data_IF_087997530220
#
_entry.id   IF_087997530220
#
_cell.length_a   1.000
_cell.length_b   1.000
_cell.length_c   1.000
_cell.angle_alpha   90.00
_cell.angle_beta   90.00
_cell.angle_gamma   90.00
#
_symmetry.space_group_name_H-M   'P 1'
#
loop_
_entity.id
_entity.type
_entity.pdbx_description
1 polymer ?
#
# COMPACT_ATOMS: atom_id res chain seq x y z
N UNK A 1 6.60 10.85 40.87
CA UNK A 1 6.56 10.94 39.27
C UNK A 1 7.54 9.89 38.72
N UNK A 2 6.43 8.60 38.61
CA UNK A 2 6.83 7.32 38.42
C UNK A 2 6.52 7.34 36.68
N UNK A 3 7.28 6.35 36.19
CA UNK A 3 7.26 6.00 34.43
C UNK A 3 6.25 5.51 33.89
N UNK A 4 4.84 5.83 34.58
CA UNK A 4 3.38 5.47 34.38
C UNK A 4 3.23 6.62 33.48
N UNK A 5 3.67 7.96 33.98
CA UNK A 5 3.27 9.56 34.12
C UNK A 5 3.15 9.48 32.20
N UNK A 6 4.51 9.21 31.82
CA UNK A 6 5.19 9.49 30.39
C UNK A 6 4.41 8.47 29.10
N UNK A 7 3.37 7.63 29.55
CA UNK A 7 2.65 6.81 28.77
C UNK A 7 1.39 7.76 28.03
N UNK A 8 0.97 8.93 28.45
CA UNK A 8 -0.12 9.22 28.36
C UNK A 8 -0.67 10.71 27.71
N UNK A 9 0.64 10.73 27.35
CA UNK A 9 0.69 11.99 25.68
C UNK A 9 0.38 11.99 24.48
N UNK A 10 -0.29 11.01 23.97
CA UNK A 10 -0.24 10.82 22.53
C UNK A 10 -1.48 10.01 22.26
N UNK A 11 -2.84 10.40 22.18
CA UNK A 11 -4.08 9.78 22.00
C UNK A 11 -4.82 10.82 20.68
N UNK A 12 -5.06 11.70 21.03
CA UNK A 12 -6.26 12.32 20.38
C UNK A 12 -5.96 14.10 20.57
N UNK A 13 -4.65 14.58 20.04
CA UNK A 13 -4.58 15.61 19.02
C UNK A 13 -5.12 16.04 18.19
N UNK A 14 -6.52 16.48 17.77
CA UNK A 14 -6.73 17.27 16.61
C UNK A 14 -8.40 17.54 17.08
N UNK A 15 -8.57 19.16 16.99
CA UNK A 15 -9.25 19.86 17.09
C UNK A 15 -9.96 19.73 15.57
N UNK A 16 -11.87 19.68 16.16
CA UNK A 16 -12.91 20.26 15.37
C UNK A 16 -13.32 18.48 14.72
N UNK A 17 -14.20 18.18 15.34
CA UNK A 17 -15.56 18.07 14.51
C UNK A 17 -17.00 17.43 15.93
N UNK A 18 -17.89 18.17 15.25
CA UNK A 18 -19.07 18.20 15.95
C UNK A 18 -19.83 16.70 16.39
N UNK A 19 -20.16 17.09 17.54
CA UNK A 19 -21.14 15.48 18.30
C UNK A 19 -23.03 15.69 17.48
N UNK A 20 -23.14 14.75 17.52
CA UNK A 20 -24.81 14.12 17.51
C UNK A 20 -24.92 13.01 18.28
N UNK A 21 -26.15 13.29 18.92
CA UNK A 21 -26.49 12.13 19.73
C UNK A 21 -27.33 11.17 19.29
N UNK A 22 -26.95 10.06 20.21
CA UNK A 22 -27.67 8.39 19.43
C UNK A 22 -29.04 8.16 19.73
N UNK A 23 -29.61 7.01 18.72
CA UNK A 23 -31.05 6.73 18.47
C UNK A 23 -31.19 5.45 19.57
N UNK A 24 -32.19 5.50 19.85
CA UNK A 24 -32.79 4.41 21.19
C UNK A 24 -33.65 3.58 20.01
N UNK A 25 -33.22 2.17 20.64
CA UNK A 25 -33.23 0.82 20.20
C UNK A 25 -34.82 0.53 19.37
N UNK A 26 -34.50 -0.38 18.84
CA UNK A 26 -35.31 -1.22 18.10
C UNK A 26 -35.58 -1.91 16.59
N UNK A 27 -35.47 -3.13 16.32
CA UNK A 27 -35.46 -3.52 14.84
C UNK A 27 -33.89 -3.36 14.18
N UNK A 28 -33.46 -4.97 13.44
CA UNK A 28 -32.40 -4.92 12.77
C UNK A 28 -31.53 -4.73 11.82
N UNK A 29 -30.72 -4.53 11.25
CA UNK A 29 -29.61 -5.17 11.04
C UNK A 29 -27.96 -4.68 11.02
N UNK A 30 -26.82 -5.51 11.06
CA UNK A 30 -25.74 -5.75 10.55
C UNK A 30 -25.01 -4.25 10.79
N UNK A 31 -24.15 -3.87 11.76
CA UNK A 31 -22.99 -3.11 11.62
C UNK A 31 -21.73 -2.94 12.83
N UNK A 32 -20.90 -3.96 12.55
CA UNK A 32 -19.60 -3.49 13.64
C UNK A 32 -18.54 -3.63 12.58
N UNK A 33 -18.28 -2.33 12.45
CA UNK A 33 -17.65 -1.58 11.52
C UNK A 33 -16.56 -0.28 12.15
N UNK A 34 -16.58 -0.80 13.67
CA UNK A 34 -15.76 0.79 14.46
C UNK A 34 -14.84 0.03 15.40
N UNK A 35 -13.75 0.98 16.23
CA UNK A 35 -13.34 0.10 17.57
C UNK A 35 -13.63 1.47 18.15
N UNK A 36 -14.16 1.22 19.43
CA UNK A 36 -14.50 2.47 20.41
C UNK A 36 -12.97 2.87 20.90
N UNK A 37 -12.77 4.04 21.19
CA UNK A 37 -12.09 4.70 22.73
C UNK A 37 -12.48 4.35 23.83
N UNK A 38 -12.15 3.76 24.87
CA UNK A 38 -12.20 3.86 25.81
C UNK A 38 -12.37 4.86 26.81
N UNK A 39 -11.24 5.57 26.76
CA UNK A 39 -11.42 7.38 27.49
C UNK A 39 -11.86 8.09 27.09
N UNK A 40 -12.53 8.15 25.41
CA UNK A 40 -13.23 9.34 25.05
C UNK A 40 -14.91 8.85 23.89
N UNK A 41 -14.90 7.07 24.09
CA UNK A 41 -16.12 6.30 23.46
C UNK A 41 -16.05 6.80 22.31
N UNK A 42 -14.94 7.46 21.24
CA UNK A 42 -14.79 7.69 20.09
C UNK A 42 -14.86 6.21 18.87
N UNK A 43 -15.39 6.16 17.78
CA UNK A 43 -15.52 4.54 16.95
C UNK A 43 -15.10 5.36 15.70
N UNK A 44 -13.95 3.60 15.60
CA UNK A 44 -12.63 3.79 14.48
C UNK A 44 -12.59 2.25 13.42
N UNK A 45 -13.37 3.02 12.50
CA UNK A 45 -13.22 1.93 11.01
C UNK A 45 -13.80 2.65 10.42
N UNK A 46 -13.42 4.08 9.67
CA UNK A 46 -13.99 4.79 9.03
C UNK A 46 -13.32 4.19 7.57
N UNK A 47 -14.83 3.08 7.41
CA UNK A 47 -14.78 2.72 5.23
C UNK A 47 -14.31 3.97 4.94
N UNK A 48 -14.44 5.26 4.89
CA UNK A 48 -14.17 6.41 4.55
C UNK A 48 -12.86 6.66 3.70
N UNK A 49 -12.29 6.51 5.12
CA UNK A 49 -10.48 6.11 5.51
C UNK A 49 -9.67 5.42 4.49
N UNK A 50 -10.22 4.41 4.55
CA UNK A 50 -9.68 3.03 3.55
C UNK A 50 -9.67 3.65 2.31
N UNK A 51 -11.29 4.12 1.79
CA UNK A 51 -11.88 4.25 0.67
C UNK A 51 -10.85 5.35 0.09
N UNK A 52 -10.87 6.54 1.06
CA UNK A 52 -9.67 7.48 0.43
C UNK A 52 -8.42 7.05 0.25
N UNK A 53 -7.89 6.36 1.07
CA UNK A 53 -6.51 6.20 0.79
C UNK A 53 -6.23 4.99 0.10
N UNK A 54 -7.44 4.21 -0.53
CA UNK A 54 -7.78 3.53 -2.01
C UNK A 54 -7.40 4.23 -3.07
N UNK A 55 -8.22 5.81 -2.74
CA UNK A 55 -8.08 6.66 -4.15
C UNK A 55 -7.10 7.25 -4.33
N UNK A 56 -6.60 7.66 -2.91
CA UNK A 56 -5.01 8.28 -2.80
C UNK A 56 -3.65 7.54 -3.82
N UNK A 57 -3.74 6.08 -2.89
CA UNK A 57 -2.82 5.12 -3.86
C UNK A 57 -3.21 4.95 -5.52
N UNK A 58 -4.89 5.17 -6.09
CA UNK A 58 -5.15 5.54 -7.54
C UNK A 58 -4.16 6.65 -7.81
N UNK A 59 -4.38 7.54 -7.57
CA UNK A 59 -4.08 9.06 -8.07
C UNK A 59 -2.22 9.32 -7.99
N UNK A 60 -1.57 8.78 -6.75
CA UNK A 60 0.03 8.45 -6.98
C UNK A 60 0.50 7.66 -7.62
N UNK A 61 -0.18 6.41 -8.14
CA UNK A 61 0.32 5.17 -8.96
C UNK A 61 -0.05 6.21 -10.37
N UNK A 62 -0.92 6.76 -10.54
CA UNK A 62 -1.17 7.31 -12.02
C UNK A 62 -0.58 9.00 -12.29
N UNK A 63 -0.06 9.74 -10.71
CA UNK A 63 0.84 10.22 -11.39
C UNK A 63 2.49 9.59 -11.94
N UNK A 64 2.90 8.80 -11.83
CA UNK A 64 3.45 7.88 -12.68
C UNK A 64 3.76 7.64 -13.44
N UNK A 65 2.36 7.46 -14.15
CA UNK A 65 2.71 6.72 -15.46
C UNK A 65 2.51 8.03 -16.87
N UNK A 66 3.52 8.33 -16.89
CA UNK A 66 3.48 9.40 -17.96
C UNK A 66 3.91 8.85 -19.84
N UNK A 67 3.90 9.87 -20.37
CA UNK A 67 3.56 10.30 -21.84
C UNK A 67 4.36 9.72 -22.69
N UNK A 68 6.02 10.45 -21.80
CA UNK A 68 7.29 9.94 -22.48
C UNK A 68 7.37 8.57 -22.51
N UNK A 69 8.17 8.08 -23.85
CA UNK A 69 8.28 6.74 -23.87
C UNK A 69 9.76 6.38 -22.77
N UNK A 70 10.93 7.24 -22.41
CA UNK A 70 11.74 7.66 -21.82
C UNK A 70 11.63 7.31 -20.77
N UNK A 71 10.53 7.68 -20.08
CA UNK A 71 9.88 7.22 -18.79
C UNK A 71 9.37 6.62 -18.51
N UNK A 72 8.88 4.94 -19.30
CA UNK A 72 8.59 4.11 -19.17
C UNK A 72 9.88 3.22 -18.51
N UNK A 73 9.28 2.21 -17.83
CA UNK A 73 10.45 1.12 -16.68
C UNK A 73 10.26 1.09 -15.56
N UNK A 74 11.16 0.90 -14.30
CA UNK A 74 10.94 0.44 -12.96
C UNK A 74 10.70 2.10 -12.32
N UNK A 75 9.63 2.23 -11.63
CA UNK A 75 8.80 3.05 -10.82
C UNK A 75 9.28 3.08 -9.42
N UNK A 76 9.41 4.07 -8.45
CA UNK A 76 9.34 3.72 -6.80
C UNK A 76 8.78 4.72 -6.54
N UNK A 77 8.50 5.10 -5.39
CA UNK A 77 8.16 5.77 -4.67
C UNK A 77 7.40 5.56 -3.06
N UNK A 78 7.62 6.65 -2.21
CA UNK A 78 7.41 6.12 -0.84
C UNK A 78 6.83 7.50 -0.10
N UNK A 79 5.79 7.70 0.48
CA UNK A 79 5.22 8.51 1.19
C UNK A 79 4.81 7.88 2.79
N UNK A 80 4.36 9.05 3.73
CA UNK A 80 3.82 8.79 5.17
C UNK A 80 2.93 7.97 5.01
N UNK A 81 2.47 6.69 5.69
CA UNK A 81 1.21 6.14 5.72
C UNK A 81 1.15 5.37 7.41
N UNK A 82 -0.05 5.24 7.50
CA UNK A 82 -0.68 4.67 9.07
C UNK A 82 -0.68 3.29 8.72
N UNK A 83 0.04 2.69 9.68
CA UNK A 83 -0.22 1.07 9.79
C UNK A 83 -1.62 0.54 9.08
N UNK A 84 -2.67 1.00 10.06
CA UNK A 84 -3.88 0.85 10.23
C UNK A 84 -4.42 1.13 8.82
N UNK A 85 -4.14 1.89 8.15
CA UNK A 85 -4.52 2.03 6.67
C UNK A 85 -4.14 0.91 5.51
N UNK A 86 -2.54 0.90 5.65
CA UNK A 86 -2.09 -0.22 4.88
C UNK A 86 -2.66 -1.61 5.52
N UNK A 87 -3.02 -2.16 6.42
CA UNK A 87 -3.63 -2.88 7.02
C UNK A 87 -5.06 -2.93 6.08
N UNK A 88 -5.55 -1.68 6.51
CA UNK A 88 -7.40 -1.84 6.00
C UNK A 88 -7.15 -1.72 4.72
N UNK A 89 -6.20 -2.10 3.39
CA UNK A 89 -6.44 -2.33 2.22
C UNK A 89 -5.82 -3.56 2.02
N UNK A 90 -4.42 -3.39 2.90
CA UNK A 90 -3.40 -5.04 2.19
C UNK A 90 -3.44 -5.90 3.18
N UNK A 91 -4.29 -6.18 4.62
CA UNK A 91 -4.05 -7.54 5.81
C UNK A 91 -4.37 -8.73 4.27
N UNK A 92 -4.98 -9.01 3.40
CA UNK A 92 -4.93 -10.50 2.96
C UNK A 92 -4.73 -10.77 1.79
N UNK A 93 -3.44 -9.46 1.67
CA UNK A 93 -2.63 -9.38 0.76
C UNK A 93 -1.11 -9.35 1.02
N UNK A 94 -0.72 -9.81 2.46
CA UNK A 94 0.67 -9.50 3.24
C UNK A 94 1.22 -10.66 2.91
N UNK A 95 2.33 -11.06 2.45
CA UNK A 95 3.12 -12.02 2.00
C UNK A 95 4.44 -12.63 2.81
N UNK A 96 4.74 -11.24 3.84
CA UNK A 96 6.52 -11.17 4.56
C UNK A 96 5.93 -10.32 5.40
N UNK A 97 6.31 -10.50 6.68
CA UNK A 97 6.86 -9.68 7.82
C UNK A 97 8.46 -10.05 8.26
N UNK A 98 8.58 -9.08 8.66
CA UNK A 98 10.46 -8.52 8.75
C UNK A 98 10.49 -8.45 10.10
N UNK A 99 10.13 -9.40 11.05
CA UNK A 99 10.82 -9.15 12.79
C UNK A 99 11.64 -7.89 12.88
N UNK A 100 12.90 -8.23 11.80
CA UNK A 100 14.10 -7.20 12.14
C UNK A 100 13.99 -5.81 12.23
N UNK A 101 12.81 -5.76 11.24
CA UNK A 101 12.69 -3.82 10.57
C UNK A 101 11.26 -4.15 11.02
N UNK A 102 10.44 -4.38 11.60
CA UNK A 102 8.99 -4.07 11.52
C UNK A 102 8.41 -4.19 10.32
N UNK A 103 8.44 -4.48 9.16
CA UNK A 103 8.07 -4.16 8.37
C UNK A 103 6.74 -5.45 7.23
N UNK A 104 6.14 -4.80 6.76
CA UNK A 104 5.20 -5.41 5.82
C UNK A 104 5.53 -5.66 4.56
N UNK A 105 5.33 -6.67 3.98
CA UNK A 105 5.64 -6.88 2.32
C UNK A 105 4.27 -7.57 1.65
N UNK A 106 3.91 -6.79 0.62
CA UNK A 106 2.36 -7.77 -0.58
C UNK A 106 3.64 -7.58 -1.70
N UNK A 107 3.14 -8.54 -2.53
CA UNK A 107 3.89 -8.77 -4.00
C UNK A 107 2.49 -8.87 -4.68
N UNK A 108 2.30 -8.25 -5.68
CA UNK A 108 1.70 -8.38 -6.91
C UNK A 108 2.22 -8.94 -8.10
N UNK A 109 1.93 -10.43 -8.64
CA UNK A 109 2.55 -10.76 -9.93
C UNK A 109 1.60 -11.65 -10.39
N UNK A 110 1.19 -11.91 -11.94
CA UNK A 110 0.87 -12.88 -12.30
C UNK A 110 -0.40 -12.31 -12.80
N UNK A 111 -1.18 -13.16 -14.17
CA UNK A 111 -2.40 -12.59 -15.00
C UNK A 111 -3.41 -11.77 -14.36
N UNK A 112 -4.22 -12.43 -13.45
CA UNK A 112 -5.03 -11.91 -12.75
C UNK A 112 -4.36 -10.99 -11.56
N UNK A 113 -3.59 -10.81 -11.49
CA UNK A 113 -3.51 -9.59 -11.04
C UNK A 113 -3.81 -8.21 -11.35
N UNK A 114 -3.66 -7.66 -11.81
CA UNK A 114 -4.87 -6.20 -12.71
C UNK A 114 -5.77 -5.85 -11.83
N UNK A 115 -6.73 -7.13 -12.31
CA UNK A 115 -8.20 -7.10 -12.33
C UNK A 115 -8.02 -7.65 -10.70
N UNK A 116 -7.56 -8.01 -9.57
CA UNK A 116 -7.44 -8.40 -8.31
C UNK A 116 -7.17 -7.02 -7.84
N UNK A 117 -6.03 -6.36 -8.13
CA UNK A 117 -5.97 -4.45 -7.52
C UNK A 117 -6.72 -3.75 -7.92
N UNK A 118 -7.66 -4.14 -9.66
CA UNK A 118 -9.15 -3.09 -9.57
C UNK A 118 -9.75 -3.28 -8.47
N UNK A 119 -9.97 -4.58 -7.82
CA UNK A 119 -11.28 -4.62 -7.14
C UNK A 119 -11.01 -4.36 -5.42
N UNK A 120 -9.44 -4.24 -5.82
CA UNK A 120 -9.02 -3.86 -4.20
C UNK A 120 -8.58 -2.57 -4.14
N UNK A 121 -8.58 -1.87 -4.97
CA UNK A 121 -8.28 -0.29 -4.67
C UNK A 121 -9.84 0.53 -5.34
N UNK A 122 -10.51 -0.36 -5.69
CA UNK A 122 -12.21 -0.07 -6.19
C UNK A 122 -12.28 0.74 -7.83
N UNK A 123 -10.84 -0.01 -8.49
CA UNK A 123 -10.89 1.17 -9.82
C UNK A 123 -10.39 0.62 -10.62
N UNK A 124 -11.04 0.38 -11.90
CA UNK A 124 -10.75 -0.65 -13.15
C UNK A 124 -9.23 0.30 -13.89
N UNK A 125 -9.15 1.02 -13.66
CA UNK A 125 -7.82 2.51 -14.19
C UNK A 125 -6.93 2.27 -13.26
N UNK A 126 -6.73 1.81 -12.19
CA UNK A 126 -6.29 2.28 -10.88
C UNK A 126 -4.49 2.21 -11.32
N UNK A 127 -3.95 1.52 -12.32
CA UNK A 127 -2.73 1.63 -13.33
C UNK A 127 -2.78 1.63 -14.45
N UNK A 128 -3.48 2.36 -15.34
CA UNK A 128 -3.43 2.76 -16.80
C UNK A 128 -3.88 4.23 -16.57
N UNK A 129 -3.01 5.06 -17.89
CA UNK A 129 -3.03 6.59 -18.31
C UNK A 129 -3.24 6.37 -19.44
N UNK A 130 -4.36 6.98 -19.88
CA UNK A 130 -4.74 7.41 -21.47
C UNK A 130 -4.08 9.29 -21.90
N UNK A 131 -3.86 9.43 -22.75
CA UNK A 131 -3.28 10.50 -23.20
C UNK A 131 -3.82 10.52 -24.70
N UNK A 132 -3.24 12.06 -25.34
CA UNK A 132 -3.49 12.27 -26.90
C UNK A 132 -2.86 10.97 -27.91
N UNK A 133 -3.80 11.10 -29.03
CA UNK A 133 -3.08 10.10 -29.85
C UNK A 133 -3.20 8.77 -29.43
N UNK A 134 -4.09 8.37 -28.85
CA UNK A 134 -4.67 7.20 -28.52
C UNK A 134 -3.05 6.03 -27.86
N UNK A 135 -2.07 7.16 -27.16
CA UNK A 135 -1.26 6.77 -26.34
C UNK A 135 -1.33 6.42 -25.15
N UNK A 136 -1.15 5.28 -24.48
CA UNK A 136 -1.18 4.67 -23.07
C UNK A 136 -0.20 4.28 -22.39
N UNK A 137 -0.01 4.65 -21.07
CA UNK A 137 0.80 4.38 -20.44
C UNK A 137 0.07 3.52 -18.98
N UNK A 138 0.94 2.30 -18.50
CA UNK A 138 -0.15 1.24 -18.05
C UNK A 138 0.98 0.72 -16.62
N UNK A 139 0.91 0.15 -15.83
CA UNK A 139 1.65 -0.83 -15.05
C UNK A 139 1.34 -2.31 -15.12
N UNK A 140 3.28 -2.74 -15.71
CA UNK A 140 3.41 -4.12 -15.59
C UNK A 140 3.35 -4.88 -14.58
N UNK A 141 2.43 -6.00 -14.35
CA UNK A 141 2.28 -6.77 -13.62
C UNK A 141 2.68 -8.85 -13.97
N UNK A 142 2.86 -8.58 -15.43
CA UNK A 142 2.99 -9.91 -15.67
C UNK A 142 3.81 -9.96 -17.56
N UNK A 143 4.69 -10.52 -17.41
CA UNK A 143 4.72 -10.97 -18.95
C UNK A 143 5.27 -12.14 -19.20
N UNK A 144 4.08 -12.66 -20.18
CA UNK A 144 3.95 -14.29 -20.19
C UNK A 144 5.20 -14.70 -21.17
N UNK A 145 5.71 -14.11 -22.05
CA UNK A 145 7.02 -14.06 -22.79
C UNK A 145 8.46 -14.50 -21.67
N UNK A 146 8.46 -13.59 -20.22
CA UNK A 146 9.86 -13.48 -20.02
C UNK A 146 9.36 -14.65 -18.83
N UNK A 147 8.24 -15.16 -18.37
CA UNK A 147 8.17 -16.49 -17.51
C UNK A 147 8.23 -17.19 -18.46
N UNK A 148 7.80 -17.79 -19.73
CA UNK A 148 8.30 -18.91 -20.46
C UNK A 148 10.09 -19.04 -20.91
N UNK A 149 10.52 -18.10 -20.76
CA UNK A 149 12.17 -18.15 -20.93
C UNK A 149 12.95 -18.41 -19.70
N UNK A 150 12.08 -17.62 -18.66
CA UNK A 150 12.73 -18.77 -17.36
C UNK A 150 12.42 -19.85 -17.21
N UNK A 151 11.32 -20.21 -17.30
CA UNK A 151 11.12 -21.60 -17.27
C UNK A 151 12.04 -22.91 -18.15
N UNK A 152 12.14 -22.51 -19.14
CA UNK A 152 13.24 -23.51 -20.03
C UNK A 152 14.53 -23.32 -19.63
N UNK A 153 14.95 -22.79 -18.91
CA UNK A 153 16.90 -22.87 -18.89
C UNK A 153 16.93 -23.44 -17.24
N UNK A 154 16.25 -25.19 -16.85
CA UNK A 154 16.88 -25.60 -15.58
C UNK A 154 17.76 -26.65 -15.81
N UNK A 155 19.21 -26.09 -15.08
CA UNK A 155 19.75 -26.87 -14.32
C UNK A 155 20.61 -26.39 -13.18
N UNK A 156 21.03 -26.83 -12.68
CA UNK A 156 21.37 -26.59 -11.08
C UNK A 156 21.98 -25.52 -10.71
N UNK A 157 23.48 -25.19 -11.99
CA UNK A 157 23.78 -24.02 -11.46
C UNK A 157 23.21 -22.76 -11.70
N UNK A 158 21.86 -23.07 -12.44
CA UNK A 158 21.27 -22.26 -12.94
C UNK A 158 20.13 -21.83 -11.96
N UNK A 159 19.96 -22.52 -10.77
CA UNK A 159 18.98 -22.01 -9.86
C UNK A 159 18.90 -20.76 -9.11
N UNK A 160 20.42 -20.38 -9.05
CA UNK A 160 20.90 -18.77 -8.53
C UNK A 160 20.63 -17.80 -9.18
N UNK A 161 21.09 -18.05 -10.55
CA UNK A 161 20.05 -17.56 -11.61
C UNK A 161 18.93 -17.46 -12.11
N UNK A 162 18.28 -18.51 -11.65
CA UNK A 162 16.73 -17.98 -11.86
C UNK A 162 15.86 -17.92 -11.28
N UNK A 163 16.74 -17.57 -9.26
CA UNK A 163 15.95 -16.86 -8.40
C UNK A 163 16.07 -15.31 -8.83
N UNK A 164 17.07 -14.68 -8.99
CA UNK A 164 17.51 -13.35 -9.61
C UNK A 164 16.62 -13.04 -11.13
N UNK A 165 16.49 -13.98 -11.97
CA UNK A 165 16.01 -13.42 -12.60
C UNK A 165 14.44 -13.79 -12.40
N UNK A 166 13.73 -14.59 -11.87
CA UNK A 166 12.45 -14.25 -10.89
C UNK A 166 11.99 -13.13 -10.18
N UNK A 167 13.18 -12.62 -9.76
CA UNK A 167 13.09 -10.99 -9.23
C UNK A 167 12.63 -10.06 -9.85
N UNK A 168 13.50 -10.13 -11.20
CA UNK A 168 13.65 -9.35 -12.33
C UNK A 168 12.09 -9.12 -13.48
N UNK A 169 10.98 -10.25 -12.99
CA UNK A 169 9.84 -10.48 -13.44
C UNK A 169 9.05 -8.61 -12.87
N UNK A 170 8.34 -7.89 -13.94
CA UNK A 170 7.47 -7.46 -13.47
C UNK A 170 6.50 -7.52 -12.61
N UNK A 171 6.24 -6.66 -11.49
CA UNK A 171 5.51 -6.98 -10.46
C UNK A 171 5.20 -5.49 -9.62
N UNK A 172 3.93 -5.74 -9.10
CA UNK A 172 3.58 -4.31 -7.75
C UNK A 172 4.15 -4.91 -6.43
N UNK A 173 5.48 -4.34 -6.07
CA UNK A 173 6.07 -4.30 -4.54
C UNK A 173 5.60 -3.60 -3.37
N UNK A 174 4.68 -3.38 -2.59
CA UNK A 174 4.03 -2.95 -1.76
C UNK A 174 4.52 -3.17 -0.15
N UNK A 175 5.46 -2.06 0.41
CA UNK A 175 5.93 -2.66 1.75
C UNK A 175 5.77 -1.28 2.54
N UNK A 176 5.27 -1.69 3.45
CA UNK A 176 5.36 -0.88 4.64
C UNK A 176 6.20 -0.62 6.01
N UNK A 177 6.83 0.27 6.66
CA UNK A 177 7.25 0.18 7.54
C UNK A 177 8.02 1.36 8.00
N UNK A 178 7.92 1.42 9.49
CA UNK A 178 8.10 2.21 10.70
C UNK A 178 9.99 2.94 10.34
N UNK A 179 10.08 4.56 9.81
CA UNK A 179 11.46 5.05 9.32
C UNK A 179 11.74 5.80 10.78
N UNK A 180 12.77 5.54 11.47
CA UNK A 180 13.28 6.31 12.08
C UNK A 180 14.59 7.32 11.79
N UNK A 181 14.53 8.40 11.99
CA UNK A 181 15.74 9.68 12.18
C UNK A 181 16.06 9.96 13.36
N UNK A 182 17.49 10.47 13.47
CA UNK A 182 17.96 11.38 14.22
C UNK A 182 18.38 12.69 13.96
N UNK A 183 18.07 14.00 14.80
CA UNK A 183 19.05 14.83 13.98
C UNK A 183 20.22 15.34 15.20
N UNK A 184 20.90 16.13 14.49
CA UNK A 184 22.06 16.63 14.91
C UNK A 184 22.23 16.51 16.42
N UNK A 185 20.93 16.96 17.31
CA UNK A 185 20.84 17.27 18.71
C UNK A 185 20.59 16.08 19.17
N UNK A 186 20.35 15.05 18.87
CA UNK A 186 20.37 13.55 19.17
C UNK A 186 18.51 13.06 19.09
N UNK A 187 17.79 14.22 18.63
CA UNK A 187 16.37 13.91 19.09
C UNK A 187 16.14 13.16 17.57
N UNK A 188 15.23 11.72 18.19
CA UNK A 188 14.54 10.72 17.49
C UNK A 188 13.09 10.69 17.07
N UNK A 189 12.68 10.66 15.83
CA UNK A 189 11.41 11.12 15.09
C UNK A 189 11.14 9.56 14.67
N UNK A 190 9.86 9.03 14.49
CA UNK A 190 10.10 8.08 13.68
C UNK A 190 8.54 8.33 13.08
N UNK A 191 8.10 7.27 11.97
CA UNK A 191 6.83 7.82 11.32
C UNK A 191 6.39 6.19 10.48
N UNK A 192 5.52 5.99 9.97
CA UNK A 192 5.01 5.02 9.29
C UNK A 192 5.11 5.11 7.83
N UNK A 193 5.88 4.48 7.09
CA UNK A 193 6.15 4.91 5.26
C UNK A 193 5.86 3.63 4.58
N UNK A 194 4.90 3.89 3.35
CA UNK A 194 4.65 3.14 2.75
C UNK A 194 5.16 3.01 1.19
N UNK A 195 6.12 2.43 0.74
CA UNK A 195 6.75 2.07 -0.17
C UNK A 195 6.63 1.31 -1.38
N UNK A 196 6.26 1.52 -2.90
CA UNK A 196 5.42 1.05 -3.73
C UNK A 196 6.57 1.24 -5.12
N UNK A 197 6.89 -0.45 -5.26
CA UNK A 197 8.03 -0.01 -6.42
C UNK A 197 7.10 -1.33 -7.95
N UNK A 198 7.30 -0.62 -9.10
CA UNK A 198 6.35 -1.06 -10.17
C UNK A 198 6.75 -0.76 -11.15
N UNK A 199 6.43 -1.53 -12.37
CA UNK A 199 7.29 -1.28 -13.87
C UNK A 199 5.94 -0.91 -14.66
N UNK A 200 6.47 0.12 -15.44
CA UNK A 200 5.38 1.24 -16.24
C UNK A 200 5.97 0.39 -17.94
N UNK A 201 5.45 0.77 -18.69
CA UNK A 201 5.14 0.15 -20.40
C UNK A 201 3.74 1.30 -21.12
N UNK A 202 4.96 2.00 -21.78
CA UNK A 202 3.83 2.89 -23.07
C UNK A 202 2.98 2.11 -24.17
N UNK A 203 2.07 2.09 -24.68
CA UNK A 203 2.39 1.64 -25.94
C UNK A 203 1.04 2.63 -26.52
#
# INVERSE_FOLDING_TARGET
MTVDDIKNFQCCNHSDILAIPPPISSSKPVLQQYFECEICKVLYKTKRAIDQFKADLVHIIGSKLKEHFKQSGKQSLSFPCLESLFFGVFEGYIHYFNYKSGSYKCFFQGPDTYTQLATLLNNQNWGRKYFDNNQQTFVLLFNGQAEEKVNCNLFEEQILKYRKKRSNLPKLTVEWKTKSKRDAKDNQTSAGYIHLSFYTQQI
#
